data_IF_537026941372
#
_entry.id   IF_537026941372
#
_cell.length_a   1.000
_cell.length_b   1.000
_cell.length_c   1.000
_cell.angle_alpha   90.00
_cell.angle_beta   90.00
_cell.angle_gamma   90.00
#
_symmetry.space_group_name_H-M   'P 1'
#
loop_
_entity.id
_entity.type
_entity.pdbx_description
1 polymer ?
#
# COMPACT_ATOMS: atom_id res chain seq x y z
N UNK A 1 -18.67 -11.31 -56.91
CA UNK A 1 -17.36 -11.09 -56.65
C UNK A 1 -16.89 -11.66 -55.33
N UNK A 2 -16.20 -13.20 -55.41
CA UNK A 2 -15.78 -13.43 -53.27
C UNK A 2 -14.31 -12.39 -53.27
N UNK A 3 -15.02 -11.95 -51.97
CA UNK A 3 -13.70 -11.41 -51.32
C UNK A 3 -13.28 -12.06 -51.01
N UNK A 4 -11.48 -12.42 -51.16
CA UNK A 4 -10.30 -13.79 -50.68
C UNK A 4 -10.89 -13.41 -48.94
N UNK A 5 -10.58 -14.31 -48.37
CA UNK A 5 -10.12 -14.92 -47.05
C UNK A 5 -9.62 -13.53 -46.21
N UNK A 6 -8.33 -13.66 -46.90
CA UNK A 6 -7.13 -12.33 -45.95
C UNK A 6 -8.09 -10.93 -46.43
N UNK A 7 -8.63 -11.30 -47.11
CA UNK A 7 -8.89 -9.37 -47.18
C UNK A 7 -10.53 -9.45 -45.61
N UNK A 8 -11.52 -10.29 -45.79
CA UNK A 8 -12.28 -10.62 -44.66
C UNK A 8 -11.86 -10.70 -43.33
N UNK A 9 -10.52 -11.24 -43.56
CA UNK A 9 -9.44 -11.11 -41.80
C UNK A 9 -9.14 -9.87 -41.90
N UNK A 10 -8.49 -9.11 -42.22
CA UNK A 10 -8.02 -8.00 -42.49
C UNK A 10 -9.40 -6.74 -41.88
N UNK A 11 -10.51 -6.94 -42.75
CA UNK A 11 -11.53 -6.02 -42.42
C UNK A 11 -12.12 -6.21 -40.89
N UNK A 12 -12.25 -7.52 -40.60
CA UNK A 12 -12.42 -7.95 -38.96
C UNK A 12 -11.35 -6.85 -38.25
N UNK A 13 -10.16 -7.42 -38.47
CA UNK A 13 -9.37 -6.92 -37.70
C UNK A 13 -9.35 -5.61 -37.59
N UNK A 14 -9.78 -4.63 -38.67
CA UNK A 14 -9.74 -3.21 -39.12
C UNK A 14 -11.35 -2.55 -38.29
N UNK A 15 -11.99 -3.40 -37.85
CA UNK A 15 -13.16 -2.76 -37.40
C UNK A 15 -13.39 -3.35 -35.92
N UNK A 16 -12.65 -4.80 -35.38
CA UNK A 16 -12.59 -5.04 -33.89
C UNK A 16 -11.16 -4.29 -33.43
N UNK A 17 -10.11 -3.84 -34.15
CA UNK A 17 -9.09 -3.75 -33.20
C UNK A 17 -8.93 -1.90 -32.70
N UNK A 18 -9.67 -1.29 -33.77
CA UNK A 18 -10.05 0.16 -33.07
C UNK A 18 -10.89 0.21 -31.76
N UNK A 19 -11.87 -0.89 -32.09
CA UNK A 19 -12.88 -0.50 -31.25
C UNK A 19 -12.32 -1.32 -29.64
N UNK A 20 -11.54 -2.29 -29.92
CA UNK A 20 -10.99 -2.81 -28.44
C UNK A 20 -9.76 -2.08 -27.67
N UNK A 21 -9.28 -1.08 -29.06
CA UNK A 21 -8.23 0.25 -28.77
C UNK A 21 -8.97 1.20 -27.72
N UNK A 22 -9.97 1.56 -28.56
CA UNK A 22 -10.68 2.63 -27.58
C UNK A 22 -11.39 2.06 -26.41
N UNK A 23 -11.88 1.27 -26.01
CA UNK A 23 -12.32 0.60 -25.09
C UNK A 23 -11.34 0.27 -24.24
N UNK A 24 -9.72 -0.13 -24.30
CA UNK A 24 -8.41 -0.20 -23.14
C UNK A 24 -8.44 1.34 -22.78
N UNK A 25 -8.31 2.09 -23.88
CA UNK A 25 -8.04 3.70 -22.94
C UNK A 25 -9.20 4.25 -22.03
N UNK A 26 -10.64 3.87 -22.76
CA UNK A 26 -11.61 4.35 -22.12
C UNK A 26 -11.41 3.95 -20.30
N UNK A 27 -11.35 2.43 -20.61
CA UNK A 27 -11.31 1.79 -19.17
C UNK A 27 -10.15 2.24 -18.39
N UNK A 28 -9.08 2.43 -18.76
CA UNK A 28 -7.46 3.09 -18.60
C UNK A 28 -8.18 4.39 -17.63
N UNK A 29 -8.20 5.38 -18.68
CA UNK A 29 -9.09 6.36 -18.33
C UNK A 29 -9.68 6.49 -16.92
N UNK A 30 -10.78 5.65 -17.11
CA UNK A 30 -12.44 5.51 -15.95
C UNK A 30 -11.23 5.02 -14.93
N UNK A 31 -10.48 3.69 -14.63
CA UNK A 31 -9.79 3.41 -13.69
C UNK A 31 -8.97 4.28 -13.03
N UNK A 32 -8.57 5.46 -13.64
CA UNK A 32 -7.04 6.27 -13.36
C UNK A 32 -8.00 7.82 -12.92
N UNK A 33 -9.08 8.35 -13.34
CA UNK A 33 -10.21 8.94 -12.53
C UNK A 33 -10.32 8.57 -11.56
N UNK A 34 -10.95 6.72 -11.27
CA UNK A 34 -11.19 6.45 -10.06
C UNK A 34 -10.53 6.66 -8.73
N UNK A 35 -8.91 5.82 -9.26
CA UNK A 35 -8.37 6.04 -8.63
C UNK A 35 -7.53 6.80 -8.35
N UNK A 36 -7.56 8.36 -8.96
CA UNK A 36 -6.83 9.43 -7.96
C UNK A 36 -7.75 10.37 -7.37
N UNK A 37 -9.16 10.19 -7.74
CA UNK A 37 -10.23 10.55 -6.63
C UNK A 37 -10.25 9.76 -5.43
N UNK A 38 -10.09 8.53 -5.52
CA UNK A 38 -9.69 7.40 -4.06
C UNK A 38 -9.09 7.98 -3.58
N UNK A 39 -7.64 8.14 -3.88
CA UNK A 39 -5.98 8.53 -3.05
C UNK A 39 -6.51 9.51 -2.73
N UNK A 40 -7.20 10.94 -3.68
CA UNK A 40 -7.52 12.14 -2.99
C UNK A 40 -8.20 12.23 -1.77
N UNK A 41 -9.40 11.76 -1.79
CA UNK A 41 -10.20 11.35 -1.04
C UNK A 41 -9.44 10.66 0.55
N UNK A 42 -9.14 9.79 0.00
CA UNK A 42 -8.08 8.74 0.86
C UNK A 42 -6.96 10.08 2.03
N UNK A 43 -6.20 10.16 0.93
CA UNK A 43 -5.06 11.07 1.85
C UNK A 43 -5.75 12.56 2.51
N UNK A 44 -6.96 13.02 2.13
CA UNK A 44 -7.44 14.26 2.54
C UNK A 44 -8.38 13.73 4.28
N UNK A 45 -8.82 12.49 4.24
CA UNK A 45 -9.14 12.24 5.74
C UNK A 45 -7.97 12.11 5.90
N UNK A 46 -7.12 10.90 6.11
CA UNK A 46 -5.63 11.07 6.99
C UNK A 46 -4.87 12.51 7.22
N UNK A 47 -5.05 13.14 6.25
CA UNK A 47 -4.21 14.55 6.72
C UNK A 47 -5.61 15.64 7.53
N UNK A 48 -6.76 15.05 7.77
CA UNK A 48 -7.83 15.79 8.58
C UNK A 48 -7.52 15.08 10.20
N UNK A 49 -7.72 13.31 9.90
CA UNK A 49 -7.70 12.95 10.94
C UNK A 49 -6.24 12.86 12.00
N UNK A 50 -6.24 13.23 12.86
CA UNK A 50 -5.00 13.29 13.27
C UNK A 50 -4.20 12.10 14.05
N UNK A 51 -3.54 11.23 13.25
CA UNK A 51 -3.52 9.77 13.11
C UNK A 51 -1.95 9.40 12.55
N UNK A 52 -1.15 10.68 12.65
CA UNK A 52 0.00 11.19 12.46
C UNK A 52 0.54 11.84 14.19
N UNK A 53 0.92 10.91 15.19
CA UNK A 53 1.15 11.24 16.11
C UNK A 53 2.88 12.37 16.16
N UNK A 54 2.12 13.70 16.84
CA UNK A 54 3.14 14.51 16.74
C UNK A 54 3.13 15.81 17.39
N UNK A 55 4.02 16.24 17.85
CA UNK A 55 4.17 18.22 18.70
C UNK A 55 2.86 19.14 17.60
N UNK A 56 1.92 19.31 18.35
CA UNK A 56 0.97 20.08 18.09
C UNK A 56 0.90 21.25 17.59
N UNK A 57 2.12 21.63 16.75
CA UNK A 57 2.37 23.24 15.86
C UNK A 57 2.64 22.78 14.03
N UNK A 58 1.57 21.46 13.42
CA UNK A 58 2.14 21.26 12.50
C UNK A 58 1.16 20.94 11.37
N UNK A 59 -0.04 21.58 11.78
CA UNK A 59 -0.94 21.42 10.39
C UNK A 59 -0.73 21.65 9.51
N UNK A 60 0.17 22.91 8.78
CA UNK A 60 0.87 23.03 7.56
C UNK A 60 1.54 22.09 6.62
N UNK A 61 2.71 21.57 7.86
CA UNK A 61 3.80 20.62 7.81
C UNK A 61 3.25 19.25 6.86
N UNK A 62 2.14 19.01 7.93
CA UNK A 62 1.35 17.58 7.85
C UNK A 62 0.84 18.08 6.16
N UNK A 63 -0.22 18.61 5.84
CA UNK A 63 -0.85 19.34 4.50
C UNK A 63 -0.22 18.77 3.53
N UNK A 64 1.51 19.56 3.43
CA UNK A 64 2.87 19.49 2.70
C UNK A 64 3.12 18.06 2.46
N UNK A 65 3.20 16.91 3.25
CA UNK A 65 3.23 15.56 3.94
C UNK A 65 2.36 14.89 2.59
N UNK A 66 1.42 15.25 3.21
CA UNK A 66 0.03 14.57 2.53
C UNK A 66 -0.21 15.00 1.09
N UNK A 67 0.10 16.02 0.69
CA UNK A 67 0.15 16.33 -0.54
C UNK A 67 1.15 15.75 -1.32
N UNK A 68 2.38 15.70 -1.00
CA UNK A 68 3.83 15.44 -2.17
C UNK A 68 3.54 13.91 -1.74
N UNK A 69 2.97 13.04 -0.88
CA UNK A 69 2.80 11.89 -0.77
C UNK A 69 1.53 11.04 -1.90
N UNK A 70 0.19 12.20 -1.43
CA UNK A 70 -0.57 12.01 -2.47
C UNK A 70 0.35 12.06 -4.10
N UNK A 71 0.59 13.24 -4.54
CA UNK A 71 1.48 13.37 -5.90
C UNK A 71 2.05 12.13 -6.07
N UNK A 72 3.00 11.76 -5.54
CA UNK A 72 3.89 10.37 -5.67
C UNK A 72 2.94 9.24 -6.08
N UNK A 73 1.79 9.04 -5.04
CA UNK A 73 0.48 7.89 -5.13
C UNK A 73 0.19 7.89 -6.48
N UNK A 74 -0.28 9.05 -7.01
CA UNK A 74 -1.16 9.48 -7.93
C UNK A 74 -0.32 9.07 -8.99
N UNK A 75 1.07 9.52 -9.06
CA UNK A 75 2.17 9.55 -10.42
C UNK A 75 2.32 7.99 -10.49
N UNK A 76 2.71 7.20 -9.33
CA UNK A 76 2.93 5.70 -9.58
C UNK A 76 1.73 4.93 -10.10
N UNK A 77 0.01 5.22 -9.42
CA UNK A 77 -0.77 4.75 -10.21
C UNK A 77 -0.90 4.70 -11.23
N UNK A 78 -0.83 6.03 -12.07
CA UNK A 78 -1.55 6.58 -13.48
C UNK A 78 -0.29 5.83 -14.26
N UNK A 79 1.16 6.12 -13.82
CA UNK A 79 2.17 4.91 -14.83
C UNK A 79 1.86 4.23 -14.86
N UNK A 80 1.43 2.93 -13.80
CA UNK A 80 0.96 1.74 -13.67
C UNK A 80 -0.23 1.16 -14.30
N UNK A 81 -0.94 2.09 -14.57
CA UNK A 81 -2.33 1.87 -15.25
C UNK A 81 -1.82 2.18 -16.96
N UNK A 82 -1.03 3.20 -17.32
CA UNK A 82 -1.22 3.18 -18.71
C UNK A 82 0.19 2.19 -19.20
N UNK A 83 0.87 1.42 -18.29
CA UNK A 83 1.94 0.45 -19.14
C UNK A 83 0.73 -0.80 -19.46
N UNK A 84 -0.02 -0.73 -18.20
CA UNK A 84 -0.64 -2.04 -18.43
C UNK A 84 -1.74 -2.12 -20.22
N UNK A 85 -2.30 -0.66 -19.89
CA UNK A 85 -2.85 -0.23 -21.36
C UNK A 85 -2.06 -0.12 -22.46
N UNK A 86 -0.69 -0.07 -22.05
CA UNK A 86 0.32 0.17 -23.24
C UNK A 86 0.22 -1.35 -23.97
N UNK A 87 0.46 -2.32 -23.18
CA UNK A 87 0.25 -3.68 -23.22
C UNK A 87 -0.38 -4.39 -24.26
N UNK A 88 -1.47 -4.14 -23.00
CA UNK A 88 -2.69 -4.48 -24.11
C UNK A 88 -3.18 -3.93 -25.53
N UNK A 89 -2.84 -2.81 -26.00
CA UNK A 89 -2.67 -2.41 -27.01
C UNK A 89 -1.93 -3.34 -27.80
N UNK A 90 -0.73 -3.11 -27.44
CA UNK A 90 0.05 -3.84 -28.15
C UNK A 90 -0.30 -5.92 -28.47
N UNK A 91 -1.10 -5.80 -27.88
CA UNK A 91 -1.27 -7.02 -28.05
C UNK A 91 -2.39 -6.87 -29.35
N UNK A 92 -3.00 -6.21 -29.20
CA UNK A 92 -4.14 -5.83 -30.45
C UNK A 92 -3.50 -5.96 -31.82
N UNK A 93 -2.58 -5.13 -31.94
CA UNK A 93 -1.33 -5.52 -33.03
C UNK A 93 -0.52 -6.69 -33.29
N UNK A 94 -1.48 -8.15 -33.14
CA UNK A 94 -0.58 -9.25 -32.83
C UNK A 94 1.21 -9.29 -32.27
N UNK A 95 1.64 -8.53 -31.59
CA UNK A 95 2.60 -8.56 -31.04
C UNK A 95 2.52 -9.42 -29.84
N UNK A 96 3.42 -9.96 -29.67
CA UNK A 96 3.86 -11.30 -28.08
C UNK A 96 3.92 -10.54 -27.09
N UNK A 97 3.24 -10.60 -26.36
CA UNK A 97 3.16 -10.10 -24.57
C UNK A 97 3.79 -10.87 -23.78
N UNK A 98 4.86 -12.32 -24.35
CA UNK A 98 4.92 -13.15 -23.27
C UNK A 98 6.43 -12.86 -22.57
N UNK A 99 7.64 -12.35 -23.56
CA UNK A 99 8.58 -10.84 -23.17
C UNK A 99 8.48 -9.76 -22.06
N UNK A 100 6.86 -9.25 -22.31
CA UNK A 100 7.02 -8.26 -22.06
C UNK A 100 6.65 -8.36 -20.31
N UNK A 101 5.53 -9.78 -20.47
CA UNK A 101 5.04 -10.04 -18.86
C UNK A 101 5.74 -10.57 -18.66
N UNK A 102 6.73 -11.39 -18.72
CA UNK A 102 7.91 -12.48 -18.30
C UNK A 102 9.13 -11.02 -17.50
N UNK A 103 9.19 -10.00 -18.31
CA UNK A 103 9.96 -8.95 -17.07
C UNK A 103 9.40 -8.03 -16.96
N UNK A 104 7.85 -7.54 -17.07
CA UNK A 104 7.44 -7.15 -16.02
C UNK A 104 7.16 -7.79 -14.30
N UNK A 105 6.66 -8.98 -15.01
CA UNK A 105 6.92 -9.98 -13.34
C UNK A 105 8.02 -10.11 -12.54
N UNK A 106 9.32 -10.11 -13.08
CA UNK A 106 10.47 -10.05 -12.64
C UNK A 106 10.53 -8.90 -11.61
N UNK A 107 10.26 -7.69 -12.10
CA UNK A 107 9.98 -6.22 -11.41
C UNK A 107 9.14 -6.20 -10.25
N UNK A 108 8.12 -7.08 -10.93
CA UNK A 108 6.39 -7.25 -9.78
C UNK A 108 7.13 -7.71 -8.15
N UNK A 109 8.28 -8.91 -8.46
CA UNK A 109 8.47 -9.75 -7.77
C UNK A 109 9.74 -8.66 -6.83
N UNK A 110 10.72 -8.56 -7.27
CA UNK A 110 11.28 -7.69 -6.50
C UNK A 110 11.00 -6.40 -6.39
N UNK A 111 10.02 -5.52 -6.16
CA UNK A 111 9.01 -4.61 -5.39
C UNK A 111 8.10 -5.46 -4.56
N UNK A 112 7.66 -6.57 -5.01
CA UNK A 112 6.87 -6.86 -3.92
C UNK A 112 8.39 -7.68 -2.34
N UNK A 113 9.23 -8.43 -2.76
CA UNK A 113 10.42 -8.37 -1.54
C UNK A 113 10.91 -6.77 -0.93
N UNK A 114 10.63 -5.88 -1.89
CA UNK A 114 11.48 -5.01 -1.13
C UNK A 114 9.95 -4.15 -0.48
N UNK A 115 8.68 -4.80 -0.68
CA UNK A 115 7.20 -4.02 0.30
C UNK A 115 7.27 -5.50 1.50
N UNK A 116 7.75 -6.88 1.62
CA UNK A 116 7.30 -7.65 2.13
C UNK A 116 7.52 -7.11 3.80
N UNK A 117 8.43 -6.34 4.53
CA UNK A 117 8.65 -5.62 5.82
C UNK A 117 7.54 -4.86 6.13
N UNK A 118 7.36 -3.68 4.69
CA UNK A 118 5.86 -3.01 5.46
C UNK A 118 4.91 -4.03 5.58
N UNK A 119 4.65 -4.70 4.59
CA UNK A 119 3.50 -5.50 4.93
C UNK A 119 3.07 -6.53 6.46
N UNK A 120 4.49 -7.19 6.48
CA UNK A 120 5.15 -7.76 7.61
C UNK A 120 4.28 -6.97 8.85
N UNK A 121 4.79 -6.12 9.22
CA UNK A 121 4.67 -4.62 9.77
C UNK A 121 3.03 -4.45 10.18
N UNK A 122 2.71 -4.19 8.87
CA UNK A 122 0.96 -3.67 9.19
C UNK A 122 0.05 -4.52 9.32
N UNK A 123 0.82 -6.02 8.84
CA UNK A 123 -0.53 -7.58 10.00
C UNK A 123 0.15 -7.30 10.75
N UNK A 124 1.12 -7.83 12.18
CA UNK A 124 1.90 -7.93 13.06
C UNK A 124 1.23 -6.36 13.95
N UNK A 125 1.02 -5.51 13.80
CA UNK A 125 0.14 -4.28 14.33
C UNK A 125 -1.35 -4.45 14.23
N UNK A 126 -1.95 -5.22 13.72
CA UNK A 126 -3.06 -5.55 13.07
C UNK A 126 -3.62 -6.62 14.29
N UNK A 127 -2.56 -7.65 14.54
CA UNK A 127 -2.94 -8.61 15.21
C UNK A 127 -2.20 -8.30 16.77
N UNK A 128 -1.35 -7.49 16.91
CA UNK A 128 -1.50 -6.85 18.19
C UNK A 128 -2.86 -5.83 18.81
N UNK A 129 -3.14 -5.44 18.15
CA UNK A 129 -4.29 -4.53 18.44
C UNK A 129 -5.53 -5.29 18.50
N UNK A 130 -6.27 -6.23 18.08
CA UNK A 130 -7.15 -7.07 17.43
C UNK A 130 -7.20 -8.02 19.10
N UNK A 131 -5.64 -8.48 19.03
CA UNK A 131 -5.11 -9.57 20.47
C UNK A 131 -5.73 -9.00 21.96
N UNK A 132 -5.03 -7.67 22.13
CA UNK A 132 -5.14 -6.77 23.00
C UNK A 132 -3.62 -7.55 23.60
N UNK A 133 -2.58 -7.42 23.39
CA UNK A 133 -1.70 -8.12 23.95
C UNK A 133 -1.32 -6.65 24.32
N UNK A 134 -0.86 -5.23 24.40
CA UNK A 134 -0.61 -4.61 25.03
C UNK A 134 -1.38 -3.52 24.57
N UNK A 135 -1.43 -2.36 25.57
CA UNK A 135 -1.92 -1.31 25.15
C UNK A 135 -1.04 -0.04 25.42
N UNK A 136 -1.81 1.51 25.35
CA UNK A 136 -1.23 2.78 25.35
C UNK A 136 -1.35 2.71 26.87
N UNK A 137 0.18 2.86 27.77
CA UNK A 137 0.05 3.05 28.97
C UNK A 137 0.91 2.03 29.78
N UNK A 138 1.02 0.94 28.87
CA UNK A 138 1.45 -0.37 29.33
C UNK A 138 2.37 -0.83 29.68
N UNK A 139 3.32 -0.75 30.91
CA UNK A 139 4.83 -1.15 31.01
C UNK A 139 5.44 -2.65 30.09
N UNK A 140 6.12 -2.38 29.24
CA UNK A 140 6.22 -3.29 28.32
C UNK A 140 7.71 -3.69 28.31
N UNK A 141 8.20 -4.95 27.91
CA UNK A 141 9.24 -5.54 27.96
C UNK A 141 9.54 -5.94 26.34
N UNK A 142 10.23 -5.57 25.22
CA UNK A 142 10.31 -5.32 23.85
C UNK A 142 11.63 -5.68 23.58
N UNK A 143 11.71 -6.30 22.44
CA UNK A 143 13.34 -6.28 22.42
C UNK A 143 14.09 -6.39 23.06
N UNK A 144 14.84 -5.03 22.99
CA UNK A 144 15.90 -4.37 23.67
C UNK A 144 15.50 -3.66 24.82
N UNK A 145 14.17 -2.71 24.69
CA UNK A 145 13.84 -1.80 24.97
C UNK A 145 12.82 -1.84 26.36
N UNK A 146 13.05 -2.01 27.90
CA UNK A 146 12.06 -1.44 28.69
C UNK A 146 11.44 -0.25 29.08
N UNK A 147 10.24 -0.36 29.05
CA UNK A 147 9.27 0.98 29.10
C UNK A 147 7.96 1.29 29.16
N UNK A 148 7.71 2.08 29.00
CA UNK A 148 6.12 2.14 28.99
C UNK A 148 5.68 2.55 27.61
N UNK A 149 4.62 2.09 27.36
CA UNK A 149 4.43 2.47 25.47
C UNK A 149 2.91 3.56 25.41
N UNK A 150 3.72 4.55 24.88
CA UNK A 150 3.30 5.61 24.44
C UNK A 150 1.88 5.68 23.17
N UNK A 151 2.34 5.10 22.51
CA UNK A 151 1.33 5.12 20.90
C UNK A 151 1.85 3.78 20.68
N UNK A 152 0.41 2.73 19.98
CA UNK A 152 0.52 1.59 19.27
C UNK A 152 -0.26 2.35 17.76
N UNK A 153 0.60 2.29 16.46
CA UNK A 153 0.05 2.45 15.36
C UNK A 153 -0.28 1.04 14.51
N UNK A 154 -0.28 0.90 13.50
CA UNK A 154 -0.71 0.06 13.07
C UNK A 154 1.08 -0.70 12.66
N UNK A 155 2.01 0.20 12.08
CA UNK A 155 3.18 -0.28 11.70
C UNK A 155 4.42 0.01 12.80
N UNK A 156 4.23 1.18 13.74
CA UNK A 156 5.22 1.37 14.46
C UNK A 156 4.56 1.30 15.49
N UNK A 157 4.81 1.07 16.81
CA UNK A 157 5.17 1.05 18.51
C UNK A 157 5.84 1.94 19.01
N UNK A 158 5.35 3.09 20.11
CA UNK A 158 6.59 3.91 20.72
C UNK A 158 6.91 3.17 21.81
N UNK A 159 7.56 3.40 22.65
CA UNK A 159 7.98 2.71 24.11
C UNK A 159 8.71 3.92 24.22
N UNK A 160 8.37 4.34 25.31
CA UNK A 160 9.61 5.55 26.05
C UNK A 160 10.30 4.45 27.67
N UNK A 161 11.43 4.39 27.22
CA UNK A 161 12.58 4.50 28.80
C UNK A 161 12.05 5.07 29.89
N UNK A 162 13.13 4.56 30.68
CA UNK A 162 13.04 5.48 31.84
C UNK A 162 14.00 6.87 32.33
N UNK A 163 14.86 6.50 31.19
CA UNK A 163 15.65 7.88 30.72
C UNK A 163 14.52 8.52 29.96
N UNK A 164 13.62 9.00 29.49
CA UNK A 164 12.93 9.77 28.68
C UNK A 164 12.77 9.23 26.71
N UNK A 165 13.97 8.20 26.62
CA UNK A 165 14.00 7.87 25.07
C UNK A 165 12.82 7.51 24.72
N UNK A 166 12.27 8.18 23.29
CA UNK A 166 11.36 7.87 22.52
C UNK A 166 11.83 6.28 21.43
N UNK A 167 11.25 5.38 21.52
CA UNK A 167 11.80 4.35 20.41
C UNK A 167 10.99 4.20 19.67
N UNK A 168 11.03 4.09 18.59
CA UNK A 168 10.28 3.44 17.67
C UNK A 168 10.06 1.92 17.02
N UNK A 169 9.44 1.31 17.45
CA UNK A 169 9.76 -0.26 17.09
C UNK A 169 8.85 -0.86 15.76
N UNK A 170 9.87 -1.74 15.39
CA UNK A 170 8.63 -1.84 13.55
C UNK A 170 8.03 -3.18 14.82
N UNK A 171 6.53 -3.08 14.19
CA UNK A 171 5.81 -4.34 14.59
C UNK A 171 6.19 -5.70 14.05
N UNK A 172 6.51 -5.37 12.62
CA UNK A 172 6.81 -6.70 12.03
C UNK A 172 8.38 -7.69 12.49
N UNK A 173 8.64 -6.52 13.45
CA UNK A 173 9.93 -7.16 14.28
C UNK A 173 9.43 -7.66 15.73
N UNK A 174 8.61 -7.38 16.40
CA UNK A 174 8.08 -7.74 17.70
C UNK A 174 7.38 -9.44 17.91
N UNK A 175 8.90 -9.99 17.60
CA UNK A 175 8.50 -11.45 18.41
C UNK A 175 7.67 -12.14 19.43
N UNK A 176 8.00 -10.76 20.42
CA UNK A 176 7.61 -11.52 21.66
C UNK A 176 7.53 -10.16 22.54
N UNK A 177 6.87 -9.94 23.20
CA UNK A 177 6.39 -8.89 24.14
C UNK A 177 6.18 -9.33 25.56
N UNK A 178 6.75 -8.75 26.72
CA UNK A 178 6.36 -9.03 28.03
C UNK A 178 5.65 -8.17 28.41
N UNK A 179 4.02 -7.74 28.88
CA UNK A 179 3.34 -7.03 29.26
C UNK A 179 3.81 -7.09 31.17
N UNK A 180 4.06 -6.25 31.62
CA UNK A 180 4.68 -6.17 33.02
C UNK A 180 3.25 -5.19 33.48
N UNK A 181 2.13 -4.79 32.94
CA UNK A 181 0.71 -4.16 33.45
C UNK A 181 -0.54 -5.07 33.90
N UNK A 182 -0.08 -6.38 32.94
CA UNK A 182 -1.57 -7.29 32.60
C UNK A 182 -1.58 -7.87 34.00
N UNK A 183 -2.60 -7.93 34.64
CA UNK A 183 -2.76 -8.98 35.97
C UNK A 183 -2.63 -10.95 35.74
N UNK A 184 -1.90 -10.78 36.56
CA UNK A 184 -1.50 -12.29 36.83
C UNK A 184 -2.97 -12.78 37.47
N UNK A 185 -3.44 -14.16 35.89
CA UNK A 185 -4.73 -14.44 36.39
C UNK A 185 -4.50 -15.35 37.93
N UNK A 186 -4.63 -15.29 39.12
CA UNK A 186 -4.68 -16.06 39.89
C UNK A 186 -6.04 -17.11 40.10
N UNK A 187 -6.27 -17.59 39.01
CA UNK A 187 -7.66 -18.61 39.11
C UNK A 187 -6.68 -20.18 39.85
N UNK A 188 -6.96 -19.71 41.11
CA UNK A 188 -6.74 -20.88 41.41
C UNK A 188 -5.96 -22.83 41.41
N UNK A 189 -5.78 -22.75 42.11
CA UNK A 189 -5.43 -24.14 42.37
C UNK A 189 -5.95 -25.22 42.24
#
# INVERSE_FOLDING_TARGET
MKISQNMQSALDWFTGAPLNITIIISLAISISLLGQRSISRFMNRIANADLIPGPKRSGARQKERAKTTSTVLKSTLNGAIWLVAIFMILAEFGLNLGPLIASAGVIGVALGLGAQTLVRDILSGIFMLVEDQYGVGDKVDVLDVQGVVETVGLRITTVRDSKGTIWYLRNGEILKVGNKSQPKNSTKR
#
